data_IF_542190397594
#
_entry.id   IF_542190397594
#
_cell.length_a   1.000
_cell.length_b   1.000
_cell.length_c   1.000
_cell.angle_alpha   90.00
_cell.angle_beta   90.00
_cell.angle_gamma   90.00
#
_symmetry.space_group_name_H-M   'P 1'
#
loop_
_entity.id
_entity.type
_entity.pdbx_description
1 polymer ?
#
# COMPACT_ATOMS: atom_id res chain seq x y z
N UNK A 1 9.07 17.83 -14.97
CA UNK A 1 9.41 17.21 -13.71
C UNK A 1 9.34 18.89 -12.80
N UNK A 2 8.41 18.62 -11.65
CA UNK A 2 8.61 19.48 -10.89
C UNK A 2 10.34 20.28 -9.74
N UNK A 3 10.93 21.46 -10.22
CA UNK A 3 12.09 21.60 -9.31
C UNK A 3 11.89 20.58 -7.83
N UNK A 4 10.23 20.92 -7.01
CA UNK A 4 10.68 20.07 -5.96
C UNK A 4 10.99 18.62 -6.19
N UNK A 5 10.33 18.15 -6.64
CA UNK A 5 10.78 16.22 -7.06
C UNK A 5 12.00 16.71 -7.28
N UNK A 6 12.85 17.61 -8.28
CA UNK A 6 14.51 17.01 -8.17
C UNK A 6 15.24 17.37 -6.99
N UNK A 7 14.84 17.89 -6.22
CA UNK A 7 15.36 18.62 -4.74
C UNK A 7 15.05 17.34 -4.20
N UNK A 8 13.72 16.55 -4.00
CA UNK A 8 13.11 15.44 -3.05
C UNK A 8 14.23 13.99 -3.89
N UNK A 9 14.38 14.26 -4.95
CA UNK A 9 15.54 13.08 -5.27
C UNK A 9 17.11 13.07 -5.02
N UNK A 10 17.33 14.20 -4.91
CA UNK A 10 18.70 14.41 -5.09
C UNK A 10 19.00 14.47 -3.16
N UNK A 11 17.97 14.96 -2.56
CA UNK A 11 17.73 14.53 -1.02
C UNK A 11 17.90 12.87 -0.60
N UNK A 12 16.85 11.69 -1.51
CA UNK A 12 16.59 10.97 -1.40
C UNK A 12 17.96 10.02 -1.49
N UNK A 13 18.71 10.40 -2.79
CA UNK A 13 20.01 10.15 -3.06
C UNK A 13 21.06 9.96 -1.96
N UNK A 14 21.14 11.32 -2.07
CA UNK A 14 22.36 11.59 -0.83
C UNK A 14 21.98 10.74 0.98
N UNK A 15 20.93 10.98 1.40
CA UNK A 15 20.31 9.83 2.48
C UNK A 15 20.64 8.44 2.17
N UNK A 16 20.78 7.74 1.20
CA UNK A 16 20.44 6.53 0.52
C UNK A 16 22.15 6.36 0.40
N UNK A 17 23.19 7.74 0.13
CA UNK A 17 24.40 7.15 0.20
C UNK A 17 25.32 7.15 1.76
N UNK A 18 24.50 7.45 2.85
CA UNK A 18 24.95 7.53 3.62
C UNK A 18 24.43 7.01 4.78
N UNK A 19 23.47 6.04 4.85
CA UNK A 19 23.34 4.73 5.17
C UNK A 19 24.01 3.70 4.70
N UNK A 20 23.65 3.56 3.21
CA UNK A 20 24.66 2.67 2.67
C UNK A 20 26.50 3.16 2.80
N UNK A 21 27.17 4.07 3.54
CA UNK A 21 28.06 3.92 3.92
C UNK A 21 28.76 3.41 4.68
N UNK A 22 27.69 3.09 5.83
CA UNK A 22 27.91 2.61 7.12
C UNK A 22 28.59 1.56 6.39
N UNK A 23 29.66 0.92 8.17
CA UNK A 23 30.26 -0.40 7.99
C UNK A 23 29.77 -0.95 8.78
N UNK A 24 28.52 -0.61 9.63
CA UNK A 24 27.70 -1.38 10.42
C UNK A 24 26.77 -2.66 9.72
N UNK A 25 26.26 -1.48 8.06
CA UNK A 25 25.40 -2.65 7.55
C UNK A 25 25.87 -3.65 6.58
N UNK A 26 27.32 -3.97 6.48
CA UNK A 26 28.44 -4.71 5.28
C UNK A 26 29.03 -5.58 6.84
N UNK A 27 29.52 -5.19 7.78
CA UNK A 27 29.81 -6.06 9.05
C UNK A 27 28.83 -7.18 9.76
N UNK A 28 27.70 -6.64 9.71
CA UNK A 28 26.97 -7.99 9.99
C UNK A 28 26.97 -9.12 9.38
N UNK A 29 27.22 -10.29 9.88
CA UNK A 29 26.70 -11.86 10.03
C UNK A 29 25.58 -12.04 9.64
N UNK A 30 25.19 -12.80 8.57
CA UNK A 30 24.01 -12.61 7.56
C UNK A 30 23.45 -13.40 8.38
N UNK A 31 22.12 -13.08 9.38
CA UNK A 31 21.60 -13.41 10.33
C UNK A 31 19.83 -13.76 9.85
N UNK A 32 20.18 -15.39 9.65
CA UNK A 32 18.65 -15.98 9.41
C UNK A 32 17.46 -15.34 9.80
N UNK A 33 16.90 -14.58 8.83
CA UNK A 33 15.35 -14.31 9.63
C UNK A 33 14.53 -15.00 9.65
N UNK A 34 13.87 -15.37 10.67
CA UNK A 34 12.97 -15.92 11.43
C UNK A 34 11.56 -15.23 10.73
N UNK A 35 10.36 -15.98 10.62
CA UNK A 35 9.24 -16.19 10.44
C UNK A 35 8.99 -15.01 12.08
N UNK A 36 9.33 -15.21 13.34
CA UNK A 36 9.62 -14.54 14.11
C UNK A 36 9.98 -13.14 14.30
N UNK A 37 11.21 -12.63 13.47
CA UNK A 37 11.81 -11.78 13.46
C UNK A 37 10.74 -10.85 12.34
N UNK A 38 10.03 -11.28 11.41
CA UNK A 38 9.31 -10.19 10.10
C UNK A 38 7.73 -10.10 11.16
N UNK A 39 7.26 -11.22 11.82
CA UNK A 39 6.23 -10.58 12.77
C UNK A 39 6.31 -9.43 13.82
N UNK A 40 7.16 -9.28 13.68
CA UNK A 40 7.84 -8.62 15.08
C UNK A 40 7.74 -7.13 14.45
N UNK A 41 8.78 -7.21 13.31
CA UNK A 41 9.02 -5.97 12.25
C UNK A 41 8.00 -5.58 11.70
N UNK A 42 6.98 -6.28 11.08
CA UNK A 42 5.50 -5.83 10.64
C UNK A 42 4.58 -5.46 11.64
N UNK A 43 4.84 -5.74 13.16
CA UNK A 43 3.65 -4.95 13.91
C UNK A 43 4.19 -4.07 15.01
N UNK A 44 5.87 -3.97 15.06
CA UNK A 44 6.43 -2.71 15.53
C UNK A 44 7.25 -1.50 14.84
N UNK A 45 7.80 -2.12 14.19
CA UNK A 45 8.55 -1.07 12.73
C UNK A 45 7.74 -0.60 11.76
N UNK A 46 6.59 -1.27 11.30
CA UNK A 46 5.80 -1.18 10.17
C UNK A 46 4.00 -0.88 10.34
N UNK A 47 3.90 -1.38 11.94
CA UNK A 47 2.73 -0.81 12.14
C UNK A 47 1.87 0.02 11.57
N UNK A 48 2.42 1.32 11.82
CA UNK A 48 1.25 2.62 10.97
C UNK A 48 1.47 2.32 9.72
N UNK A 49 2.32 1.81 8.66
CA UNK A 49 2.19 1.50 7.17
C UNK A 49 1.26 0.40 7.30
N UNK A 50 1.15 -0.46 7.58
CA UNK A 50 0.55 -1.52 7.52
C UNK A 50 -1.39 -1.57 7.77
N UNK A 51 -1.16 -0.44 9.11
CA UNK A 51 -2.86 -0.14 9.53
C UNK A 51 -3.27 0.95 8.46
N UNK A 52 -2.70 1.78 7.58
CA UNK A 52 -2.68 2.33 6.66
C UNK A 52 -3.16 1.46 5.59
N UNK A 53 -2.13 0.55 5.17
CA UNK A 53 -2.54 -0.15 3.73
C UNK A 53 -3.87 -1.71 4.07
N UNK A 54 -4.15 -1.61 5.32
CA UNK A 54 -5.22 -2.03 5.69
C UNK A 54 -6.81 -1.27 5.22
N UNK A 55 -6.71 -0.16 6.48
CA UNK A 55 -7.98 1.10 5.50
C UNK A 55 -7.94 1.13 4.05
N UNK A 56 -6.84 1.18 3.73
CA UNK A 56 -6.85 1.75 1.93
C UNK A 56 -7.78 -0.08 1.50
N UNK A 57 -7.93 -1.17 2.11
CA UNK A 57 -7.76 -2.46 1.13
C UNK A 57 -9.44 -2.50 1.84
N UNK A 58 -9.66 -1.97 2.65
CA UNK A 58 -11.05 -2.25 3.25
C UNK A 58 -11.87 -1.22 2.25
N UNK A 59 -11.45 0.16 2.13
CA UNK A 59 -11.92 0.69 1.28
C UNK A 59 -11.85 0.47 -0.06
N UNK A 60 -10.92 -0.20 -0.61
CA UNK A 60 -10.99 -1.13 -1.92
C UNK A 60 -11.77 -1.94 -2.34
N UNK A 61 -12.02 -2.38 -1.12
CA UNK A 61 -12.89 -3.58 -0.86
C UNK A 61 -14.65 -3.39 -1.06
N UNK A 62 -14.59 -2.45 0.42
CA UNK A 62 -15.93 -1.59 -0.14
C UNK A 62 -16.15 -1.15 -1.50
N UNK A 63 -15.31 -0.40 -2.21
CA UNK A 63 -15.78 -0.09 -3.56
C UNK A 63 -16.24 -0.75 -4.54
N UNK A 64 -15.27 -2.05 -4.22
CA UNK A 64 -15.74 -3.25 -5.33
C UNK A 64 -17.27 -3.89 -5.10
N UNK A 65 -17.68 -3.66 -3.61
CA UNK A 65 -18.91 -4.62 -3.43
C UNK A 65 -20.27 -3.41 -4.15
N UNK A 66 -19.66 -2.17 -3.88
CA UNK A 66 -20.78 -0.98 -4.31
C UNK A 66 -20.72 -1.23 -5.96
N UNK A 67 -19.46 -1.41 -6.52
CA UNK A 67 -19.71 -1.23 -8.13
C UNK A 67 -20.60 -2.42 -8.37
N UNK A 68 -20.52 -3.72 -8.29
CA UNK A 68 -21.40 -4.87 -8.42
C UNK A 68 -22.85 -4.65 -7.80
N UNK A 69 -23.02 -4.04 -6.58
CA UNK A 69 -24.04 -3.95 -6.20
C UNK A 69 -25.18 -2.74 -7.46
N UNK A 70 -23.91 -1.77 -8.09
CA UNK A 70 -25.25 -0.74 -8.79
C UNK A 70 -25.10 -1.37 -9.99
N UNK A 71 -24.00 -2.18 -10.57
CA UNK A 71 -24.99 -3.00 -11.59
C UNK A 71 -25.81 -3.83 -11.73
N UNK A 72 -26.10 -4.43 -10.57
CA UNK A 72 -27.48 -5.03 -9.96
C UNK A 72 -28.68 -4.54 -10.28
N UNK A 73 -28.46 -2.98 -9.65
CA UNK A 73 -29.79 -2.35 -9.75
C UNK A 73 -29.55 -1.47 -10.91
N UNK A 74 -28.72 -1.08 -11.91
CA UNK A 74 -28.95 -0.76 -13.53
C UNK A 74 -29.96 -1.73 -13.96
N UNK A 75 -29.73 -3.18 -13.86
CA UNK A 75 -29.88 -4.41 -14.64
C UNK A 75 -31.60 -4.39 -14.17
N UNK A 76 -31.94 -4.05 -12.95
CA UNK A 76 -33.17 -4.12 -12.48
C UNK A 76 -34.22 -3.14 -12.91
N UNK A 77 -33.42 -2.06 -13.37
CA UNK A 77 -34.03 -0.96 -13.53
C UNK A 77 -34.88 -1.17 -15.28
N UNK A 78 -34.01 -1.81 -15.80
CA UNK A 78 -33.43 -1.92 -17.45
C UNK A 78 -34.75 -3.10 -17.68
N UNK A 79 -35.24 -4.13 -16.69
CA UNK A 79 -36.25 -5.18 -16.80
C UNK A 79 -37.54 -4.53 -16.20
N UNK A 80 -37.84 -3.51 -15.35
CA UNK A 80 -38.83 -3.12 -15.27
C UNK A 80 -39.27 -2.47 -16.25
N UNK A 81 -38.30 -1.36 -17.02
CA UNK A 81 -38.82 -1.00 -18.02
C UNK A 81 -39.10 -1.02 -19.27
N UNK A 82 -38.61 -2.66 -18.97
CA UNK A 82 -39.24 -3.41 -20.46
C UNK A 82 -40.33 -3.79 -20.28
N UNK A 83 -40.72 -4.17 -19.40
CA UNK A 83 -42.18 -4.60 -18.46
C UNK A 83 -43.39 -3.83 -19.19
N UNK A 84 -43.10 -2.80 -18.98
CA UNK A 84 -44.29 -1.50 -18.90
C UNK A 84 -44.40 -1.01 -20.53
N UNK A 85 -44.07 -1.61 -21.32
CA UNK A 85 -43.88 -1.21 -23.01
C UNK A 85 -44.76 -2.21 -23.80
#
# INVERSE_FOLDING_TARGET
>A
MSTLTRLGLIFLAGAMITVLGTSELWDEEPKEITTLDLANTMLDDWALPLLILGVLMAMAMMGAAYLVRDERRENLEWEQRGEDA
#
